data_IF_702625253243
#
_entry.id   IF_702625253243
#
_cell.length_a   1.000
_cell.length_b   1.000
_cell.length_c   1.000
_cell.angle_alpha   90.00
_cell.angle_beta   90.00
_cell.angle_gamma   90.00
#
_symmetry.space_group_name_H-M   'P 1'
#
loop_
_entity.id
_entity.type
_entity.pdbx_description
1 polymer ?
#
# COMPACT_ATOMS: atom_id res chain seq x y z
N UNK A 1 3.72 32.19 -29.74
CA UNK A 1 3.88 32.09 -28.24
C UNK A 1 3.13 30.39 -27.71
N UNK A 2 3.35 29.52 -28.03
CA UNK A 2 2.87 28.10 -27.22
C UNK A 2 2.72 27.89 -26.30
N UNK A 3 1.93 27.92 -25.22
CA UNK A 3 1.75 27.65 -24.26
C UNK A 3 2.50 26.01 -23.81
N UNK A 4 3.01 25.77 -23.27
CA UNK A 4 3.70 24.71 -22.45
C UNK A 4 2.74 24.50 -20.84
N UNK A 5 1.88 23.58 -21.76
CA UNK A 5 0.68 22.61 -20.94
C UNK A 5 1.71 21.38 -19.66
N UNK A 6 1.52 22.20 -18.61
CA UNK A 6 2.21 21.42 -17.78
C UNK A 6 1.49 20.11 -17.62
N UNK A 7 2.29 19.09 -17.69
CA UNK A 7 1.96 17.66 -17.56
C UNK A 7 1.77 17.52 -16.02
N UNK A 8 0.85 17.53 -15.16
CA UNK A 8 0.70 17.55 -13.66
C UNK A 8 1.22 15.54 -14.34
N UNK A 9 2.82 14.79 -13.25
CA UNK A 9 2.96 13.86 -13.25
C UNK A 9 1.90 13.86 -12.21
N UNK A 10 1.21 12.61 -12.17
CA UNK A 10 0.71 11.97 -11.34
C UNK A 10 2.00 11.53 -10.54
N UNK A 11 2.23 11.50 -9.19
CA UNK A 11 3.34 10.78 -8.42
C UNK A 11 3.28 9.37 -8.82
N UNK A 12 4.26 8.57 -8.66
CA UNK A 12 3.89 7.25 -9.38
C UNK A 12 3.43 6.25 -7.89
N UNK A 13 2.64 6.13 -7.95
CA UNK A 13 2.19 5.37 -6.74
C UNK A 13 3.53 4.54 -6.01
N UNK A 14 3.87 4.59 -4.50
CA UNK A 14 4.86 4.04 -3.66
C UNK A 14 5.13 2.74 -4.06
N UNK A 15 4.06 2.23 -4.09
CA UNK A 15 4.26 0.59 -4.57
C UNK A 15 4.90 0.63 -6.23
N UNK A 16 4.34 1.13 -7.29
CA UNK A 16 4.74 1.52 -8.72
C UNK A 16 6.23 1.94 -8.50
N UNK A 17 6.86 3.08 -7.71
CA UNK A 17 8.07 3.40 -7.37
C UNK A 17 9.13 2.05 -6.97
N UNK A 18 8.63 1.67 -6.23
CA UNK A 18 9.18 0.38 -5.71
C UNK A 18 8.85 -1.34 -6.97
N UNK A 19 7.80 -1.20 -8.10
CA UNK A 19 7.24 -1.86 -9.30
C UNK A 19 8.02 -1.12 -9.98
N UNK A 20 8.94 -0.45 -10.58
CA UNK A 20 9.91 -0.67 -11.80
C UNK A 20 10.70 -2.17 -11.17
N UNK A 21 10.11 -3.07 -12.38
CA UNK A 21 9.65 -4.18 -12.03
C UNK A 21 10.79 -4.51 -12.82
N UNK A 22 11.48 -5.84 -12.76
CA UNK A 22 12.79 -6.32 -14.00
C UNK A 22 11.63 -6.12 -15.22
N UNK A 23 12.46 -5.29 -16.00
CA UNK A 23 11.62 -5.03 -17.25
C UNK A 23 10.83 -5.84 -17.78
N UNK A 24 11.12 -7.74 -17.64
CA UNK A 24 10.69 -8.73 -18.13
C UNK A 24 10.38 -9.82 -16.96
N UNK A 25 9.35 -10.31 -16.63
CA UNK A 25 9.55 -11.84 -15.96
C UNK A 25 9.03 -13.02 -16.68
N UNK A 26 9.75 -14.29 -16.06
CA UNK A 26 9.43 -15.24 -16.95
C UNK A 26 8.12 -15.98 -16.24
N UNK A 27 7.15 -17.22 -17.12
CA UNK A 27 6.16 -17.53 -16.53
C UNK A 27 6.21 -18.12 -15.21
N UNK A 28 7.45 -18.30 -14.57
CA UNK A 28 7.57 -18.67 -13.07
C UNK A 28 7.50 -17.50 -11.83
N UNK A 29 7.58 -16.10 -12.74
CA UNK A 29 7.46 -14.56 -11.80
C UNK A 29 9.04 -14.11 -11.26
N UNK A 30 10.14 -14.76 -11.85
CA UNK A 30 11.53 -14.74 -11.90
C UNK A 30 12.46 -13.57 -13.01
N UNK A 31 12.79 -12.87 -13.00
CA UNK A 31 12.54 -11.86 -13.54
C UNK A 31 13.96 -11.90 -14.63
N UNK A 32 13.86 -11.66 -15.80
CA UNK A 32 14.60 -12.06 -17.00
C UNK A 32 15.27 -10.94 -17.33
N UNK A 33 16.40 -11.43 -17.31
CA UNK A 33 17.68 -10.57 -17.74
C UNK A 33 17.50 -10.46 -18.78
N UNK A 34 17.60 -9.47 -19.76
CA UNK A 34 17.74 -8.81 -21.00
C UNK A 34 19.85 -8.43 -21.08
N UNK A 35 20.59 -9.19 -21.33
CA UNK A 35 21.14 -8.24 -21.67
C UNK A 35 21.70 -7.22 -22.41
N UNK A 36 22.32 -5.96 -21.86
CA UNK A 36 22.23 -4.63 -22.44
C UNK A 36 22.94 -5.08 -23.97
N UNK A 37 22.87 -4.53 -25.01
CA UNK A 37 23.61 -4.77 -26.60
C UNK A 37 24.53 -3.80 -26.38
N UNK A 38 25.94 -4.12 -26.12
CA UNK A 38 27.32 -3.55 -26.42
C UNK A 38 27.53 -2.33 -27.39
N UNK A 39 26.41 -2.55 -28.65
CA UNK A 39 26.65 -1.54 -29.59
C UNK A 39 25.99 -0.29 -29.19
N UNK A 40 24.84 -0.20 -27.83
CA UNK A 40 24.01 0.72 -27.67
C UNK A 40 24.57 2.06 -27.56
N UNK A 41 24.04 3.34 -27.85
CA UNK A 41 24.70 4.98 -27.64
C UNK A 41 24.00 4.93 -26.68
N UNK A 42 25.16 5.91 -25.88
CA UNK A 42 24.90 6.35 -24.49
C UNK A 42 24.56 7.79 -24.46
N UNK A 43 23.41 8.58 -24.29
CA UNK A 43 23.03 9.73 -24.34
C UNK A 43 21.72 10.10 -22.96
N UNK A 44 20.94 11.38 -23.56
CA UNK A 44 20.50 12.26 -22.19
C UNK A 44 18.73 10.88 -22.09
N UNK A 45 18.17 9.97 -23.10
CA UNK A 45 17.51 8.77 -22.78
C UNK A 45 18.11 7.40 -21.98
N UNK A 46 19.59 7.48 -21.96
CA UNK A 46 20.06 6.08 -21.77
C UNK A 46 21.31 6.44 -20.31
N UNK A 47 20.67 6.10 -19.75
CA UNK A 47 21.87 6.48 -18.37
C UNK A 47 23.25 5.38 -18.90
N UNK A 48 24.42 6.12 -18.09
CA UNK A 48 25.67 5.58 -19.03
C UNK A 48 26.20 4.19 -18.54
N UNK A 49 26.79 3.65 -19.26
CA UNK A 49 27.22 2.30 -19.67
C UNK A 49 28.06 1.88 -18.39
N UNK A 50 27.62 0.93 -16.81
CA UNK A 50 28.35 0.93 -16.38
C UNK A 50 29.55 -0.03 -16.58
N UNK A 51 30.92 0.33 -15.76
CA UNK A 51 32.26 -0.43 -16.14
C UNK A 51 32.39 -1.77 -15.58
N UNK A 52 32.38 -2.70 -16.99
CA UNK A 52 32.75 -3.80 -16.31
C UNK A 52 34.04 -4.17 -15.76
N UNK A 53 33.71 -4.47 -14.55
CA UNK A 53 35.52 -5.26 -13.72
C UNK A 53 35.22 -5.11 -12.53
N UNK A 54 34.07 -4.94 -11.60
CA UNK A 54 34.16 -5.58 -10.12
C UNK A 54 32.52 -5.74 -10.04
N UNK A 55 32.88 -7.09 -9.16
CA UNK A 55 32.05 -8.16 -8.57
C UNK A 55 30.96 -7.07 -7.68
N UNK A 56 30.31 -6.80 -8.35
CA UNK A 56 29.27 -5.64 -8.15
C UNK A 56 27.70 -5.90 -9.35
N UNK A 57 27.76 -7.08 -10.09
CA UNK A 57 26.09 -6.88 -10.49
C UNK A 57 25.57 -6.88 -9.15
N UNK A 58 24.43 -5.66 -9.05
CA UNK A 58 23.56 -5.37 -8.01
C UNK A 58 22.28 -6.49 -7.85
N UNK A 59 22.58 -7.54 -6.61
CA UNK A 59 21.58 -8.61 -6.56
C UNK A 59 20.06 -8.12 -7.66
N UNK A 60 20.02 -8.99 -8.21
CA UNK A 60 18.29 -8.83 -8.50
C UNK A 60 17.55 -8.11 -8.31
N UNK A 61 16.62 -7.13 -8.74
CA UNK A 61 15.76 -6.63 -8.26
C UNK A 61 14.57 -7.46 -7.56
N UNK A 62 13.84 -7.33 -6.95
CA UNK A 62 13.31 -8.74 -6.10
C UNK A 62 12.24 -8.56 -6.60
N UNK A 63 11.79 -9.89 -6.99
CA UNK A 63 10.59 -10.09 -7.70
C UNK A 63 9.42 -9.31 -7.32
N UNK A 64 8.27 -9.53 -8.03
CA UNK A 64 7.28 -9.03 -7.16
C UNK A 64 6.44 -10.04 -5.71
N UNK A 65 6.38 -11.43 -6.18
CA UNK A 65 6.59 -12.28 -5.33
C UNK A 65 6.93 -12.06 -4.00
N UNK A 66 8.34 -11.72 -4.01
CA UNK A 66 9.57 -11.48 -3.15
C UNK A 66 9.38 -9.99 -2.19
N UNK A 67 8.72 -9.03 -3.10
CA UNK A 67 7.98 -8.04 -2.59
C UNK A 67 7.08 -8.17 -1.72
N UNK A 68 6.11 -9.01 -2.01
CA UNK A 68 4.71 -9.09 -1.30
C UNK A 68 4.93 -10.05 -0.18
N UNK A 69 6.02 -10.58 -0.34
CA UNK A 69 6.67 -11.73 1.43
C UNK A 69 6.92 -10.69 2.58
N UNK A 70 7.51 -9.95 1.56
CA UNK A 70 8.81 -8.40 2.29
C UNK A 70 7.71 -8.26 3.31
N UNK A 71 6.83 -7.73 2.66
CA UNK A 71 5.79 -6.69 2.95
C UNK A 71 4.91 -7.23 4.13
N UNK A 72 4.52 -8.90 3.87
CA UNK A 72 4.29 -9.32 4.91
C UNK A 72 4.57 -9.82 6.03
N UNK A 73 6.23 -10.11 6.17
CA UNK A 73 6.73 -10.24 7.02
C UNK A 73 6.94 -8.76 7.72
N UNK A 74 6.85 -7.55 7.57
CA UNK A 74 7.23 -6.12 7.78
C UNK A 74 5.44 -5.96 8.85
N UNK A 75 4.39 -6.22 8.20
CA UNK A 75 3.28 -6.48 8.74
C UNK A 75 3.39 -7.24 10.04
N UNK A 76 3.55 -8.57 10.13
CA UNK A 76 3.96 -9.55 11.12
C UNK A 76 4.84 -8.53 12.24
N UNK A 77 5.61 -7.93 11.50
CA UNK A 77 6.91 -7.42 13.11
C UNK A 77 6.54 -6.21 13.52
N UNK A 78 5.58 -5.39 12.62
CA UNK A 78 5.47 -4.59 13.20
C UNK A 78 3.63 -4.66 14.46
N UNK A 79 3.21 -5.61 14.16
CA UNK A 79 1.68 -6.20 14.63
C UNK A 79 2.80 -6.32 16.05
N UNK A 80 3.84 -7.58 15.88
CA UNK A 80 3.97 -7.65 17.08
C UNK A 80 5.00 -7.43 18.05
N UNK A 81 5.06 -5.46 17.35
CA UNK A 81 5.76 -4.43 17.86
C UNK A 81 7.34 -4.72 18.29
N UNK A 82 7.63 -6.03 17.45
CA UNK A 82 9.25 -5.64 18.19
C UNK A 82 10.02 -4.45 17.79
N UNK A 83 11.46 -4.35 18.76
CA UNK A 83 12.19 -3.16 18.53
C UNK A 83 12.53 -3.12 17.17
N UNK A 84 13.11 -1.88 16.53
CA UNK A 84 13.23 -1.62 15.59
C UNK A 84 14.64 -1.80 14.94
N UNK A 85 15.60 -2.35 15.91
CA UNK A 85 17.02 -2.71 15.95
C UNK A 85 16.78 -4.06 15.63
N UNK A 86 15.49 -4.89 16.14
CA UNK A 86 15.57 -6.43 15.83
C UNK A 86 15.33 -6.01 14.17
N UNK A 87 14.26 -5.66 13.72
CA UNK A 87 13.66 -5.76 12.37
C UNK A 87 14.66 -5.52 11.88
N UNK A 88 16.12 -4.21 12.00
CA UNK A 88 17.39 -4.30 10.77
C UNK A 88 18.05 -5.27 11.17
N UNK A 89 18.24 -6.38 12.00
CA UNK A 89 18.59 -7.35 11.67
C UNK A 89 18.03 -8.43 11.33
N UNK A 90 16.73 -8.49 11.69
CA UNK A 90 15.35 -9.57 10.42
C UNK A 90 15.80 -9.61 9.69
N UNK A 91 15.81 -8.07 8.81
CA UNK A 91 15.95 -7.47 7.44
C UNK A 91 17.18 -8.17 6.51
N UNK A 92 18.27 -7.60 7.33
CA UNK A 92 19.80 -8.42 6.79
C UNK A 92 19.19 -10.19 6.77
N UNK A 93 18.51 -10.72 7.87
CA UNK A 93 18.71 -12.20 7.52
C UNK A 93 17.56 -12.87 6.79
N UNK A 94 16.51 -12.01 6.26
CA UNK A 94 15.48 -12.62 5.62
C UNK A 94 15.55 -12.06 4.29
N UNK A 95 15.91 -11.29 4.41
CA UNK A 95 15.51 -10.50 3.05
C UNK A 95 16.79 -9.88 2.46
N UNK A 96 18.23 -10.22 3.03
CA UNK A 96 19.86 -9.91 1.95
C UNK A 96 19.68 -8.13 2.45
N UNK A 97 18.75 -7.87 2.73
CA UNK A 97 18.44 -6.47 2.89
C UNK A 97 19.21 -5.47 3.68
N UNK A 98 20.95 -4.66 3.45
CA UNK A 98 21.31 -4.46 4.73
C UNK A 98 21.14 -2.70 4.40
N UNK A 99 20.73 -1.73 3.30
CA UNK A 99 20.29 -0.61 3.35
C UNK A 99 19.24 -0.43 4.51
N UNK A 100 19.08 0.50 5.43
CA UNK A 100 17.88 0.96 6.31
C UNK A 100 16.80 1.70 5.54
N UNK A 101 17.21 2.64 4.53
CA UNK A 101 16.45 3.45 3.47
C UNK A 101 15.65 2.19 2.86
N UNK A 102 15.97 1.00 2.24
CA UNK A 102 15.26 0.33 1.73
C UNK A 102 14.10 -0.85 2.89
N UNK A 103 14.89 -1.46 3.92
CA UNK A 103 14.37 -1.78 5.04
C UNK A 103 12.68 -0.61 5.40
N UNK A 104 13.06 0.71 5.26
CA UNK A 104 12.60 1.17 5.73
C UNK A 104 11.04 1.66 5.22
N UNK A 105 11.35 1.79 3.78
CA UNK A 105 10.80 1.86 2.18
C UNK A 105 9.36 0.67 2.68
N UNK A 106 10.01 -0.54 2.75
CA UNK A 106 9.53 -2.07 3.20
C UNK A 106 8.14 -1.67 3.88
N UNK A 107 9.08 -1.05 5.33
CA UNK A 107 7.66 -0.78 6.89
C UNK A 107 6.82 0.23 6.55
N UNK A 108 7.28 1.45 5.55
CA UNK A 108 6.27 2.30 5.35
C UNK A 108 4.81 1.73 4.34
N UNK A 109 5.30 0.80 3.71
CA UNK A 109 4.45 0.33 2.47
C UNK A 109 3.84 -0.40 3.60
N UNK A 110 4.03 -1.57 4.32
CA UNK A 110 3.43 -2.57 5.14
C UNK A 110 2.85 -1.47 6.28
N UNK A 111 2.77 -0.22 6.69
CA UNK A 111 2.09 0.47 7.58
C UNK A 111 1.10 0.89 6.46
N UNK A 112 1.21 1.22 5.65
CA UNK A 112 0.02 1.87 4.78
C UNK A 112 -0.94 0.66 3.96
N UNK A 113 -0.53 -0.25 3.62
CA UNK A 113 -1.74 -1.51 3.77
C UNK A 113 -2.40 -1.88 4.86
N UNK A 114 -1.56 -2.45 5.90
CA UNK A 114 -1.93 -2.28 7.32
C UNK A 114 -3.27 -1.57 7.59
N UNK A 115 -2.97 0.30 7.59
CA UNK A 115 -4.17 1.02 7.58
C UNK A 115 -5.37 0.88 6.39
N UNK A 116 -5.28 0.43 5.36
CA UNK A 116 -5.79 0.42 4.23
C UNK A 116 -6.61 -0.92 4.65
N UNK A 117 -6.34 -1.80 4.90
CA UNK A 117 -7.09 -2.92 5.63
C UNK A 117 -8.02 -2.77 7.12
N UNK A 118 -7.33 -1.96 8.11
CA UNK A 118 -8.07 -1.65 9.12
C UNK A 118 -8.98 -0.90 8.44
N UNK A 119 -9.32 0.07 7.78
CA UNK A 119 -10.19 1.49 7.09
C UNK A 119 -11.29 0.18 6.56
N UNK A 120 -10.66 -0.37 5.37
CA UNK A 120 -11.85 -1.76 4.58
C UNK A 120 -12.68 -2.68 5.91
N UNK A 121 -12.09 -2.90 7.19
CA UNK A 121 -12.31 -3.93 7.72
C UNK A 121 -13.48 -2.82 8.80
N UNK A 122 -13.18 -1.65 9.39
CA UNK A 122 -13.96 -0.70 10.06
C UNK A 122 -15.42 -0.90 8.69
N UNK A 123 -15.33 -0.09 7.33
CA UNK A 123 -16.44 0.21 6.59
C UNK A 123 -17.00 -1.08 6.27
N UNK A 124 -16.67 -2.19 6.13
CA UNK A 124 -17.25 -3.70 6.24
C UNK A 124 -18.31 -4.04 7.47
N UNK A 125 -17.77 -3.67 8.31
CA UNK A 125 -18.41 -4.08 9.94
C UNK A 125 -19.51 -3.08 9.96
N UNK A 126 -19.28 -1.39 9.82
CA UNK A 126 -20.60 -0.64 9.91
C UNK A 126 -21.38 -1.03 9.15
N UNK A 127 -21.43 -1.72 7.19
CA UNK A 127 -22.20 -1.61 6.78
C UNK A 127 -22.60 -3.40 7.30
N UNK A 128 -22.41 -4.28 7.83
CA UNK A 128 -22.99 -5.43 8.04
C UNK A 128 -23.76 -4.68 9.71
N UNK A 129 -23.24 -3.89 10.42
CA UNK A 129 -23.88 -3.19 11.45
C UNK A 129 -25.42 -2.18 10.73
N UNK A 130 -25.40 -1.82 9.63
CA UNK A 130 -26.49 -1.27 9.59
C UNK A 130 -27.50 -1.79 8.48
N UNK A 131 -26.68 -2.92 8.25
CA UNK A 131 -27.67 -4.42 7.50
C UNK A 131 -29.03 -4.60 8.49
N UNK A 132 -27.61 -5.24 9.50
CA UNK A 132 -28.52 -6.12 11.28
C UNK A 132 -29.28 -5.22 11.36
N UNK A 133 -29.72 -3.66 11.59
CA UNK A 133 -30.47 -2.24 12.28
C UNK A 133 -31.51 -2.23 11.27
N UNK A 134 -31.16 -2.47 9.79
CA UNK A 134 -32.35 -2.57 8.97
C UNK A 134 -33.25 -3.48 8.94
N UNK A 135 -33.02 -5.03 8.80
CA UNK A 135 -33.78 -6.03 9.86
C UNK A 135 -34.48 -6.10 10.61
N UNK A 136 -33.77 -5.47 11.78
CA UNK A 136 -34.26 -5.05 12.74
C UNK A 136 -35.29 -4.78 12.82
N UNK A 137 -35.25 -3.13 12.21
CA UNK A 137 -36.13 -2.05 11.89
C UNK A 137 -37.46 -2.87 10.96
N UNK A 138 -37.14 -3.32 10.45
CA UNK A 138 -38.26 -4.20 9.35
C UNK A 138 -38.98 -5.66 10.27
N UNK A 139 -38.36 -6.24 11.16
CA UNK A 139 -39.13 -6.80 12.26
C UNK A 139 -40.32 -6.38 13.12
N UNK A 140 -39.43 -5.22 13.91
CA UNK A 140 -39.91 -4.57 14.64
C UNK A 140 -41.55 -4.10 13.99
N UNK A 141 -41.35 -3.36 12.80
CA UNK A 141 -42.71 -2.34 12.38
C UNK A 141 -43.56 -4.15 12.17
N UNK A 142 -43.38 -5.06 11.45
CA UNK A 142 -44.01 -5.76 11.15
C UNK A 142 -44.91 -6.31 12.78
N UNK A 143 -44.44 -6.06 13.93
CA UNK A 143 -45.01 -6.55 14.73
C UNK A 143 -45.32 -5.16 15.75
N UNK A 144 -45.65 -4.04 14.79
CA UNK A 144 -45.90 -2.85 15.45
C UNK A 144 -45.11 -2.11 16.71
N UNK A 145 -44.06 -2.69 16.99
CA UNK A 145 -43.23 -1.77 17.66
C UNK A 145 -42.28 -0.65 17.26
N UNK A 146 -42.92 0.70 16.83
CA UNK A 146 -43.12 1.39 16.31
C UNK A 146 -41.48 2.41 17.04
N UNK A 147 -41.61 2.16 18.34
CA UNK A 147 -40.77 2.69 19.02
C UNK A 147 -39.31 2.40 18.95
N UNK A 148 -39.06 0.83 18.88
CA UNK A 148 -38.42 0.49 18.66
C UNK A 148 -37.49 0.00 17.11
N UNK A 149 -38.60 0.30 16.10
CA UNK A 149 -37.74 0.82 14.41
C UNK A 149 -37.51 2.15 14.86
N UNK A 150 -38.03 2.83 14.81
CA UNK A 150 -37.63 4.45 14.96
C UNK A 150 -35.89 4.61 16.02
N UNK A 151 -36.10 4.00 17.07
CA UNK A 151 -34.21 3.95 17.65
C UNK A 151 -33.68 3.03 16.74
N UNK A 152 -33.76 2.12 15.97
CA UNK A 152 -32.65 1.39 15.18
C UNK A 152 -32.56 2.25 13.73
N UNK A 153 -33.68 3.18 13.07
CA UNK A 153 -33.34 4.14 11.82
C UNK A 153 -32.33 5.36 12.75
N UNK A 154 -32.71 5.81 14.31
CA UNK A 154 -31.62 6.64 14.60
C UNK A 154 -30.24 6.45 14.59
N UNK A 155 -29.70 4.74 15.28
CA UNK A 155 -28.71 3.96 15.22
C UNK A 155 -27.63 4.07 13.58
N UNK A 156 -28.90 3.56 12.90
CA UNK A 156 -28.37 3.51 11.29
C UNK A 156 -28.22 5.42 11.14
N UNK A 157 -28.46 6.12 11.61
CA UNK A 157 -28.32 7.41 10.96
C UNK A 157 -26.95 7.89 11.67
N UNK A 158 -26.92 7.58 12.74
CA UNK A 158 -25.33 7.77 13.12
C UNK A 158 -24.46 6.99 13.05
N UNK A 159 -24.06 5.74 12.75
CA UNK A 159 -23.57 4.72 11.54
C UNK A 159 -22.87 5.80 10.04
N UNK A 160 -24.27 5.71 10.26
CA UNK A 160 -23.62 6.48 8.75
C UNK A 160 -23.32 7.78 8.50
N UNK A 161 -23.65 8.47 9.75
CA UNK A 161 -22.87 9.59 9.65
C UNK A 161 -21.08 9.84 10.10
N UNK A 162 -20.85 8.73 11.03
CA UNK A 162 -19.17 7.84 10.86
C UNK A 162 -18.92 8.15 9.35
N UNK A 163 -19.65 7.50 8.77
CA UNK A 163 -19.07 7.09 7.45
C UNK A 163 -18.61 8.52 6.40
N UNK A 164 -19.35 9.05 6.87
CA UNK A 164 -19.39 10.46 5.80
C UNK A 164 -18.08 11.33 6.75
N UNK A 165 -17.67 11.32 7.07
CA UNK A 165 -17.09 12.28 8.43
C UNK A 165 -15.26 11.90 7.97
N UNK A 166 -14.87 12.95 7.56
CA UNK A 166 -13.35 12.83 7.49
C UNK A 166 -12.53 12.23 7.57
N UNK A 167 -12.24 11.07 7.29
CA UNK A 167 -11.25 9.99 8.15
C UNK A 167 -9.31 10.99 8.45
N UNK A 168 -9.11 11.54 7.58
CA UNK A 168 -7.99 13.06 8.26
C UNK A 168 -8.86 14.12 8.81
N UNK A 169 -8.44 14.89 9.80
CA UNK A 169 -8.59 16.52 10.07
C UNK A 169 -8.13 16.96 9.14
N UNK A 170 -9.16 18.18 8.80
CA UNK A 170 -8.78 19.19 7.59
C UNK A 170 -7.60 19.95 8.00
N UNK A 171 -6.70 19.89 6.55
CA UNK A 171 -5.78 20.53 6.78
C UNK A 171 -6.29 22.50 7.24
N UNK A 172 -5.23 22.91 8.27
CA UNK A 172 -5.56 24.03 8.56
C UNK A 172 -4.91 25.04 7.43
N UNK A 173 -6.11 25.25 6.70
CA UNK A 173 -5.75 26.50 5.46
C UNK A 173 -5.20 27.76 6.12
N UNK A 174 -4.31 28.09 6.14
CA UNK A 174 -3.02 29.14 7.22
C UNK A 174 -4.11 30.04 6.35
N UNK A 175 -4.08 31.32 7.58
CA UNK A 175 -4.67 32.28 7.50
C UNK A 175 -3.35 33.48 7.02
#
# INVERSE_FOLDING_TARGET
MPQRVAHHQAAADPVEELRSAASTEDDNGQPIYEPTDPARPIGHANPPRRTKGQAAQPPPRPSRLEVERRVAEGQLWIAQRIPLALIYEKARESWGVTNSQTINRYLNLARERMVEELISDRRRHQAEQIFALNDCARRAMDAEQFSAAVGAFRVIAEIGGLLRAPIKPPEARGS
#
